data_IF_931367892507
#
_entry.id   IF_931367892507
#
_cell.length_a   1.000
_cell.length_b   1.000
_cell.length_c   1.000
_cell.angle_alpha   90.00
_cell.angle_beta   90.00
_cell.angle_gamma   90.00
#
_symmetry.space_group_name_H-M   'P 1'
#
loop_
_entity.id
_entity.type
_entity.pdbx_description
1 polymer ?
#
# COMPACT_ATOMS: atom_id res chain seq x y z
N UNK A 1 7.98 29.60 -12.96
CA UNK A 1 6.96 28.62 -12.58
C UNK A 1 6.71 28.31 -11.54
N UNK A 2 5.34 28.26 -11.03
CA UNK A 2 5.57 27.46 -9.45
C UNK A 2 4.93 26.44 -9.85
N UNK A 3 5.96 25.29 -9.13
CA UNK A 3 5.58 24.01 -9.19
C UNK A 3 4.29 23.48 -7.95
N UNK A 4 3.77 23.46 -8.69
CA UNK A 4 2.34 22.36 -7.80
C UNK A 4 2.79 21.42 -6.94
N UNK A 5 3.52 21.40 -5.78
CA UNK A 5 3.64 20.84 -4.68
C UNK A 5 2.04 20.41 -4.61
N UNK A 6 1.03 19.63 -5.39
CA UNK A 6 -0.04 18.49 -4.61
C UNK A 6 0.30 17.72 -3.66
N UNK A 7 0.07 18.54 -2.22
CA UNK A 7 0.08 17.45 -0.77
C UNK A 7 -0.20 16.16 -0.70
N UNK A 8 0.29 15.41 -1.63
CA UNK A 8 -0.43 14.13 -1.33
C UNK A 8 0.09 13.51 0.05
N UNK A 9 -1.06 13.00 1.35
CA UNK A 9 -0.87 12.78 2.49
C UNK A 9 -0.17 11.55 2.10
N UNK A 10 0.71 11.18 2.32
CA UNK A 10 2.01 10.44 2.24
C UNK A 10 2.01 9.16 3.35
N UNK A 11 1.06 9.79 4.91
CA UNK A 11 0.88 9.39 5.89
C UNK A 11 -0.44 9.05 6.42
N UNK A 12 -1.41 7.24 6.03
CA UNK A 12 -2.25 7.30 6.32
C UNK A 12 -2.65 6.89 7.97
N UNK A 13 -1.48 7.10 8.64
CA UNK A 13 -1.75 6.54 10.01
C UNK A 13 -0.58 5.15 10.36
N UNK A 14 -0.86 4.94 11.65
CA UNK A 14 0.07 4.10 12.04
C UNK A 14 -0.57 2.66 12.76
N UNK A 15 0.08 1.77 11.87
CA UNK A 15 -0.80 0.29 12.53
C UNK A 15 -0.06 -0.12 13.16
N UNK A 16 -0.34 -1.40 14.04
CA UNK A 16 0.11 -2.20 14.91
C UNK A 16 0.20 -3.82 14.05
N UNK A 17 0.86 -4.60 14.14
CA UNK A 17 0.99 -5.87 13.89
C UNK A 17 0.61 -6.64 15.08
N UNK A 18 -0.35 -7.73 14.25
CA UNK A 18 -1.23 -8.44 15.54
C UNK A 18 -0.39 -9.33 15.82
N UNK A 19 -0.89 -9.98 16.96
CA UNK A 19 -0.35 -11.66 17.22
C UNK A 19 -0.12 -12.31 16.21
N UNK A 20 -0.88 -13.31 15.27
CA UNK A 20 -0.52 -13.49 13.98
C UNK A 20 0.44 -13.07 13.18
N UNK A 21 0.97 -12.00 13.13
CA UNK A 21 1.70 -10.90 12.34
C UNK A 21 0.81 -10.67 11.13
N UNK A 22 -0.16 -10.69 11.31
CA UNK A 22 -1.14 -9.64 10.07
C UNK A 22 -0.95 -8.20 10.43
N UNK A 23 -1.29 -7.23 9.28
CA UNK A 23 -1.88 -5.56 9.46
C UNK A 23 -2.90 -5.72 8.72
N UNK A 24 -3.93 -4.70 9.25
CA UNK A 24 -4.81 -3.88 9.25
C UNK A 24 -4.79 -3.27 8.04
N UNK A 25 -5.16 -3.16 6.50
CA UNK A 25 -5.02 -2.07 5.71
C UNK A 25 -6.19 -0.57 6.22
N UNK A 26 -5.52 0.25 6.50
CA UNK A 26 -6.75 1.54 7.01
C UNK A 26 -7.52 1.81 5.70
N UNK A 27 -8.65 1.90 6.09
CA UNK A 27 -9.84 2.10 5.02
C UNK A 27 -9.59 3.11 4.11
N UNK A 28 -9.11 4.16 4.67
CA UNK A 28 -8.76 5.50 3.50
C UNK A 28 -7.65 4.87 2.60
N UNK A 29 -6.59 4.57 2.45
CA UNK A 29 -5.73 3.81 1.60
C UNK A 29 -6.65 2.54 1.09
N UNK A 30 -7.51 1.72 1.18
CA UNK A 30 -8.04 0.82 0.64
C UNK A 30 -8.78 1.89 -0.54
N UNK A 31 -9.57 2.49 -0.20
CA UNK A 31 -10.40 3.33 -1.04
C UNK A 31 -9.53 4.08 -1.99
N UNK A 32 -8.41 4.77 -1.72
CA UNK A 32 -7.97 5.74 -2.90
C UNK A 32 -6.67 4.63 -3.56
N UNK A 33 -6.71 3.44 -3.01
CA UNK A 33 -5.55 2.21 -4.22
C UNK A 33 -6.72 1.48 -4.53
N UNK A 34 -8.06 1.44 -4.18
CA UNK A 34 -9.19 0.16 -4.77
C UNK A 34 -9.14 -0.89 -4.30
N UNK A 35 -8.40 -1.10 -3.03
CA UNK A 35 -7.99 -2.41 -2.46
C UNK A 35 -9.21 -3.17 -2.12
N UNK A 36 -9.45 -4.37 -2.69
CA UNK A 36 -10.69 -5.31 -2.16
C UNK A 36 -10.40 -6.17 -1.43
N UNK A 37 -11.71 -6.77 -1.19
CA UNK A 37 -11.42 -8.33 -0.11
C UNK A 37 -11.08 -9.39 -1.91
N UNK A 38 -10.08 -9.97 -1.01
CA UNK A 38 -9.67 -11.46 -2.43
C UNK A 38 -8.49 -10.40 -3.13
N UNK A 39 -8.14 -9.21 -3.47
CA UNK A 39 -7.32 -8.63 -4.20
C UNK A 39 -5.91 -9.45 -3.17
N UNK A 40 -5.28 -9.67 -4.43
CA UNK A 40 -3.46 -10.37 -4.10
C UNK A 40 -2.94 -9.09 -4.45
N UNK A 41 -1.72 -9.07 -3.10
CA UNK A 41 -0.27 -8.22 -3.43
C UNK A 41 0.82 -8.79 -3.36
N UNK A 42 1.84 -8.37 -4.33
CA UNK A 42 2.97 -8.63 -4.25
C UNK A 42 3.51 -8.15 -2.69
N UNK A 43 4.38 -8.59 -1.69
CA UNK A 43 5.34 -8.82 -0.83
C UNK A 43 6.74 -8.07 -1.23
N UNK A 44 7.02 -7.02 -1.54
CA UNK A 44 8.43 -6.72 -1.43
C UNK A 44 9.30 -6.03 -0.47
N UNK A 45 10.47 -6.41 -0.35
CA UNK A 45 11.20 -6.50 0.99
C UNK A 45 12.17 -5.48 0.42
N UNK A 46 12.83 -4.60 1.25
CA UNK A 46 13.52 -3.38 0.47
C UNK A 46 15.01 -4.12 0.53
N UNK A 47 16.20 -3.83 -0.38
CA UNK A 47 17.64 -4.57 -0.58
C UNK A 47 18.35 -3.55 1.27
N UNK A 48 17.98 -2.67 1.62
CA UNK A 48 18.35 -1.80 2.78
C UNK A 48 17.77 -2.56 4.29
N UNK A 49 16.86 -3.91 4.11
CA UNK A 49 16.28 -4.18 5.61
C UNK A 49 15.35 -2.68 6.01
N UNK A 50 15.28 -1.54 5.41
CA UNK A 50 14.78 -0.79 6.68
C UNK A 50 13.22 -0.93 6.20
N UNK A 51 12.23 -2.18 5.71
CA UNK A 51 11.16 -2.41 5.44
C UNK A 51 10.61 -3.14 4.24
N UNK A 52 10.06 -3.67 3.97
CA UNK A 52 9.05 -3.71 2.80
C UNK A 52 7.64 -3.06 2.50
N UNK A 53 7.65 -3.03 0.66
CA UNK A 53 5.68 -2.83 0.36
C UNK A 53 5.11 -3.57 0.25
N UNK A 54 3.61 -3.66 0.00
CA UNK A 54 2.64 -4.24 -0.73
C UNK A 54 2.34 -3.39 -1.77
N UNK A 55 2.49 -4.20 -2.60
CA UNK A 55 1.91 -3.59 -4.34
C UNK A 55 0.83 -4.29 -4.89
N UNK A 56 -0.16 -3.84 -4.96
CA UNK A 56 -1.17 -4.30 -5.63
C UNK A 56 -0.95 -5.32 -6.76
N UNK A 57 -1.02 -6.72 -7.16
CA UNK A 57 -1.37 -7.41 -8.44
C UNK A 57 -2.44 -6.68 -9.72
N UNK A 58 -2.14 -6.10 -10.03
CA UNK A 58 -3.01 -5.51 -11.51
C UNK A 58 -2.94 -7.06 -12.34
N UNK A 59 -3.91 -7.73 -12.78
CA UNK A 59 -4.33 -8.72 -13.28
C UNK A 59 -4.35 -7.71 -14.70
N UNK A 60 -3.22 -7.41 -15.38
CA UNK A 60 -3.28 -7.10 -16.68
C UNK A 60 -3.11 -8.84 -17.57
N UNK A 61 -4.82 -9.00 -17.71
CA UNK A 61 -4.83 -9.31 -18.47
C UNK A 61 -4.38 -8.47 -19.97
N UNK A 62 -2.82 -8.76 -20.42
CA UNK A 62 -3.04 -8.02 -22.17
C UNK A 62 -4.11 -8.12 -22.65
N UNK A 63 -4.78 -7.17 -23.16
CA UNK A 63 -5.65 -7.53 -24.61
C UNK A 63 -5.22 -6.99 -25.37
#
# INVERSE_FOLDING_TARGET
>A
MKGRCTKMEIVYGVVTVSDKGRIAIPIDIRKDLGINQGDKLFVVKRKDDAGFALIKLENKSMS
#
